data_IF_658652568376
#
_entry.id   IF_658652568376
#
_cell.length_a   1.000
_cell.length_b   1.000
_cell.length_c   1.000
_cell.angle_alpha   90.00
_cell.angle_beta   90.00
_cell.angle_gamma   90.00
#
_symmetry.space_group_name_H-M   'P 1'
#
loop_
_entity.id
_entity.type
_entity.pdbx_description
1 polymer ?
#
# COMPACT_ATOMS: atom_id res chain seq x y z
N UNK A 1 -6.96 -9.10 -0.69
CA UNK A 1 -8.21 -9.36 0.47
C UNK A 1 -8.89 -9.28 -0.18
N UNK A 2 -10.12 -10.13 -0.56
CA UNK A 2 -11.53 -9.87 -0.84
C UNK A 2 -12.14 -8.70 0.48
N UNK A 3 -12.59 -8.01 -0.53
CA UNK A 3 -13.56 -6.67 0.45
C UNK A 3 -14.59 -7.57 1.52
N UNK A 4 -14.89 -6.95 2.66
CA UNK A 4 -15.81 -7.73 3.57
C UNK A 4 -16.99 -8.12 3.30
N UNK A 5 -17.75 -7.51 2.58
CA UNK A 5 -18.71 -7.24 1.83
C UNK A 5 -19.26 -8.76 0.92
N UNK A 6 -18.22 -8.73 0.20
CA UNK A 6 -18.30 -10.00 -0.83
C UNK A 6 -17.66 -11.19 -0.43
N UNK A 7 -16.58 -11.42 0.50
CA UNK A 7 -15.63 -12.66 0.72
C UNK A 7 -16.97 -13.87 1.21
N UNK A 8 -17.77 -13.63 2.14
CA UNK A 8 -18.72 -14.76 2.53
C UNK A 8 -19.38 -15.38 1.67
N UNK A 9 -20.50 -14.43 0.60
CA UNK A 9 -20.64 -15.25 -0.37
C UNK A 9 -19.64 -15.83 -1.65
N UNK A 10 -18.63 -14.95 -1.89
CA UNK A 10 -17.96 -16.40 -3.07
C UNK A 10 -17.11 -17.12 -2.34
N UNK A 11 -16.98 -17.20 -0.86
CA UNK A 11 -16.32 -18.58 -0.81
C UNK A 11 -17.29 -20.01 -0.30
N UNK A 12 -18.88 -19.09 0.14
CA UNK A 12 -19.50 -19.97 -0.16
C UNK A 12 -20.04 -20.65 -1.95
N UNK A 13 -20.31 -19.69 -2.62
CA UNK A 13 -19.64 -20.21 -3.72
C UNK A 13 -18.44 -20.98 -4.38
N UNK A 14 -18.18 -20.73 -3.90
CA UNK A 14 -16.22 -21.21 -4.38
C UNK A 14 -16.31 -23.05 -4.07
N UNK A 15 -16.64 -22.93 -2.44
CA UNK A 15 -16.75 -24.04 -1.99
C UNK A 15 -17.91 -24.81 -2.16
N UNK A 16 -18.86 -24.45 -2.75
CA UNK A 16 -20.36 -24.79 -2.60
C UNK A 16 -20.94 -25.06 -1.62
N UNK A 17 -20.97 -24.55 -1.07
CA UNK A 17 -21.37 -24.73 0.40
C UNK A 17 -22.32 -23.43 1.25
N UNK A 18 -23.25 -23.58 0.97
CA UNK A 18 -24.52 -22.55 1.25
C UNK A 18 -24.39 -22.71 2.91
N UNK A 19 -23.71 -23.12 3.54
CA UNK A 19 -24.02 -23.38 5.09
C UNK A 19 -22.56 -23.02 5.73
N UNK A 20 -21.26 -22.79 4.87
CA UNK A 20 -20.03 -22.29 5.10
C UNK A 20 -20.26 -20.99 6.37
N UNK A 21 -19.81 -22.05 7.29
CA UNK A 21 -19.29 -20.58 8.50
C UNK A 21 -17.97 -19.90 8.18
N UNK A 22 -18.49 -18.89 7.43
CA UNK A 22 -17.18 -18.01 7.00
C UNK A 22 -16.50 -17.60 8.49
N UNK A 23 -17.19 -17.11 9.44
CA UNK A 23 -17.20 -16.38 11.14
C UNK A 23 -15.76 -17.44 12.10
N UNK A 24 -16.29 -19.03 11.23
CA UNK A 24 -15.25 -20.12 11.89
C UNK A 24 -14.09 -19.63 11.01
N UNK A 25 -14.05 -19.62 9.77
CA UNK A 25 -13.11 -19.92 9.30
C UNK A 25 -11.91 -18.58 8.92
N UNK A 26 -12.37 -17.26 9.58
CA UNK A 26 -11.89 -16.01 9.50
C UNK A 26 -11.17 -15.94 10.98
N UNK A 27 -11.89 -17.01 11.94
CA UNK A 27 -11.40 -16.68 13.22
C UNK A 27 -10.17 -17.95 13.25
N UNK A 28 -10.24 -19.35 12.73
CA UNK A 28 -9.22 -19.91 12.85
C UNK A 28 -8.30 -19.49 12.23
N UNK A 29 -8.33 -18.67 10.81
CA UNK A 29 -7.24 -18.03 10.17
C UNK A 29 -6.29 -16.41 10.98
N UNK A 30 -6.88 -16.18 11.49
CA UNK A 30 -6.48 -15.11 12.94
C UNK A 30 -5.90 -16.29 13.68
N UNK A 31 -6.70 -17.21 14.67
CA UNK A 31 -5.63 -17.89 15.82
C UNK A 31 -4.57 -18.11 14.57
N UNK A 32 -4.34 -19.22 13.26
CA UNK A 32 -3.01 -19.53 12.61
C UNK A 32 -1.78 -18.78 12.51
N UNK A 33 -2.69 -17.59 11.82
CA UNK A 33 -1.83 -16.34 11.49
C UNK A 33 -1.37 -15.43 13.04
N UNK A 34 -1.79 -15.86 13.97
CA UNK A 34 -1.22 -15.29 15.50
C UNK A 34 -0.33 -16.20 15.93
N UNK A 35 -0.37 -17.79 16.01
CA UNK A 35 0.90 -18.38 16.10
C UNK A 35 1.60 -18.65 15.22
N UNK A 36 1.87 -18.40 14.17
CA UNK A 36 2.69 -17.93 13.25
C UNK A 36 3.57 -16.59 13.68
N UNK A 37 3.27 -15.71 13.97
CA UNK A 37 3.74 -14.58 14.03
C UNK A 37 4.69 -14.40 15.37
N UNK A 38 3.91 -15.40 16.64
CA UNK A 38 4.25 -15.58 17.71
C UNK A 38 5.73 -16.25 17.78
N UNK A 39 5.82 -17.63 16.90
CA UNK A 39 6.59 -17.91 16.65
C UNK A 39 7.99 -18.04 15.61
N UNK A 40 7.70 -16.68 14.82
CA UNK A 40 8.12 -16.68 13.19
C UNK A 40 8.69 -14.78 13.29
N UNK A 41 8.20 -14.25 14.38
CA UNK A 41 8.20 -12.68 14.44
C UNK A 41 7.47 -12.33 13.31
N UNK A 42 7.39 -10.72 13.26
CA UNK A 42 7.06 -10.36 11.84
C UNK A 42 7.89 -9.71 11.07
N UNK A 43 8.11 -10.30 9.79
CA UNK A 43 8.85 -10.04 8.89
C UNK A 43 8.96 -8.94 8.58
N UNK A 44 10.03 -7.82 8.23
CA UNK A 44 9.83 -6.75 7.43
C UNK A 44 10.75 -7.15 6.02
N UNK A 45 9.73 -6.38 4.81
CA UNK A 45 10.02 -6.18 3.42
C UNK A 45 11.57 -5.75 3.37
N UNK A 46 12.34 -6.47 2.45
CA UNK A 46 13.34 -6.05 1.86
C UNK A 46 13.18 -4.44 1.20
N UNK A 47 14.19 -3.69 1.84
CA UNK A 47 14.27 -2.31 1.73
C UNK A 47 13.56 -1.07 2.61
N UNK A 48 12.73 -1.77 3.12
CA UNK A 48 11.86 -1.25 4.27
C UNK A 48 11.71 -0.19 5.21
N UNK A 49 13.54 -0.69 6.01
CA UNK A 49 13.98 0.34 6.90
C UNK A 49 14.69 1.36 5.90
N UNK A 50 15.01 0.82 4.97
CA UNK A 50 15.90 2.21 3.95
C UNK A 50 15.39 3.35 3.31
N UNK A 51 14.28 2.68 2.66
CA UNK A 51 13.46 3.82 2.07
C UNK A 51 12.95 4.77 3.41
N UNK A 52 12.47 4.14 4.64
CA UNK A 52 11.51 4.67 5.75
C UNK A 52 12.63 5.72 6.16
N UNK A 53 14.19 5.21 6.39
CA UNK A 53 15.41 6.15 7.07
C UNK A 53 15.13 7.37 5.21
N UNK A 54 15.15 6.91 4.58
CA UNK A 54 15.65 8.06 3.26
C UNK A 54 15.00 8.99 3.55
N UNK A 55 13.19 8.63 3.22
CA UNK A 55 12.11 9.19 3.38
C UNK A 55 12.31 10.39 4.63
N UNK A 56 12.57 9.91 6.01
CA UNK A 56 12.57 10.82 7.11
C UNK A 56 14.09 11.66 6.80
N UNK A 57 15.17 11.55 5.96
CA UNK A 57 16.17 12.65 6.10
C UNK A 57 15.74 13.78 5.08
N UNK A 58 14.95 13.17 4.12
CA UNK A 58 14.47 13.84 3.07
C UNK A 58 13.24 14.69 4.05
N UNK A 59 12.40 14.95 5.20
CA UNK A 59 11.55 15.51 5.57
C UNK A 59 10.43 14.95 4.87
N UNK A 60 10.02 13.56 4.01
CA UNK A 60 8.89 13.27 3.15
C UNK A 60 8.07 13.04 4.36
N UNK A 61 6.33 13.33 4.33
CA UNK A 61 5.36 13.05 4.86
C UNK A 61 5.11 11.26 4.62
N UNK A 62 5.07 10.28 5.77
CA UNK A 62 4.76 8.68 6.24
C UNK A 62 3.73 9.00 6.75
N UNK A 63 2.67 7.86 6.20
CA UNK A 63 1.35 7.64 6.50
C UNK A 63 1.19 5.70 5.68
N UNK A 64 0.41 5.49 7.08
CA UNK A 64 0.05 3.80 6.56
C UNK A 64 -0.90 3.73 6.19
N UNK A 65 -1.31 3.29 5.45
CA UNK A 65 -2.68 2.71 4.72
C UNK A 65 -3.27 0.69 4.95
N UNK A 66 -3.67 0.22 5.43
CA UNK A 66 -3.67 -0.84 5.80
C UNK A 66 -5.27 -1.00 6.63
N UNK A 67 -5.31 -2.51 6.18
CA UNK A 67 -6.84 -3.08 6.08
C UNK A 67 -6.71 -4.15 7.86
N UNK A 68 -5.72 -3.41 8.05
CA UNK A 68 -5.83 -3.81 9.53
C UNK A 68 -6.37 -2.83 10.62
N UNK A 69 -6.55 -3.37 11.97
CA UNK A 69 -7.18 -2.52 13.16
C UNK A 69 -6.19 -1.86 13.36
N UNK A 70 -6.58 -1.42 13.94
CA UNK A 70 -5.68 0.13 14.53
C UNK A 70 -4.76 -0.70 15.83
N UNK A 71 -5.44 -1.20 16.99
CA UNK A 71 -4.48 -1.93 17.81
C UNK A 71 -3.45 -3.03 17.54
N UNK A 72 -3.90 -3.55 16.65
CA UNK A 72 -2.99 -4.96 15.90
C UNK A 72 -1.97 -3.82 15.08
N UNK A 73 -2.38 -3.01 14.37
CA UNK A 73 -1.35 -2.27 13.68
C UNK A 73 -0.38 -1.61 14.48
N UNK A 74 -0.83 -0.87 15.54
CA UNK A 74 0.72 0.18 16.43
C UNK A 74 1.21 -1.11 17.23
N UNK A 75 0.35 -2.13 17.77
CA UNK A 75 1.41 -3.35 18.23
C UNK A 75 2.60 -3.43 17.59
N UNK A 76 1.81 -4.20 16.26
CA UNK A 76 3.13 -4.68 15.27
C UNK A 76 4.44 -3.79 14.83
N UNK A 77 3.73 -2.18 14.30
CA UNK A 77 4.87 -1.44 14.36
C UNK A 77 5.52 -1.19 16.03
N UNK A 78 5.09 -1.05 16.69
CA UNK A 78 5.86 -0.97 17.79
C UNK A 78 7.00 -2.27 18.32
N UNK A 79 6.18 -3.50 17.77
CA UNK A 79 7.41 -4.52 17.93
C UNK A 79 8.43 -4.94 16.83
N UNK A 80 8.32 -4.01 16.03
CA UNK A 80 9.33 -3.72 14.99
C UNK A 80 10.32 -2.67 14.98
N UNK A 81 9.86 -1.45 15.73
CA UNK A 81 10.57 -0.51 16.00
C UNK A 81 9.78 0.86 15.14
N UNK A 82 9.45 0.64 15.01
CA UNK A 82 8.70 1.18 13.23
C UNK A 82 7.80 2.55 13.16
N UNK A 83 7.19 2.14 14.58
CA UNK A 83 6.07 3.19 14.93
C UNK A 83 6.22 4.48 15.19
N UNK A 84 7.34 4.84 15.04
CA UNK A 84 7.97 6.51 14.81
C UNK A 84 8.65 7.00 13.65
N UNK A 85 8.32 6.09 12.76
CA UNK A 85 8.34 6.38 11.28
C UNK A 85 7.19 7.70 10.41
N UNK A 86 6.17 6.65 11.07
CA UNK A 86 4.62 7.54 10.59
C UNK A 86 4.49 8.54 11.24
N UNK A 87 4.00 9.41 10.40
CA UNK A 87 3.12 10.71 10.40
C UNK A 87 2.00 10.41 10.81
N UNK A 88 1.25 9.62 10.21
CA UNK A 88 -0.30 8.89 10.17
C UNK A 88 -0.23 7.78 10.19
N UNK A 89 -1.30 6.82 10.96
CA UNK A 89 -1.69 5.07 11.18
C UNK A 89 -3.00 5.42 10.52
N UNK A 90 -3.63 5.03 9.49
CA UNK A 90 -4.57 4.83 8.66
C UNK A 90 -5.29 3.43 8.82
N UNK A 91 -6.35 2.97 9.33
CA UNK A 91 -6.76 1.39 9.51
C UNK A 91 -8.32 1.90 8.84
N UNK A 92 -8.69 0.45 8.25
CA UNK A 92 -9.73 0.32 7.65
C UNK A 92 -11.36 0.19 8.56
N UNK A 93 -11.09 0.42 9.94
CA UNK A 93 -11.85 1.22 10.95
C UNK A 93 -11.98 2.25 10.82
N UNK A 94 -11.42 3.23 9.89
CA UNK A 94 -11.50 4.69 10.17
C UNK A 94 -12.59 4.88 8.98
N UNK A 95 -12.44 4.05 7.86
CA UNK A 95 -13.34 4.59 6.32
C UNK A 95 -14.71 3.84 6.54
N UNK A 96 -15.48 4.21 5.94
CA UNK A 96 -16.89 3.47 5.42
C UNK A 96 -16.69 2.07 4.68
N UNK A 97 -15.57 2.06 3.53
CA UNK A 97 -15.44 1.39 2.49
C UNK A 97 -13.92 0.88 2.08
N UNK A 98 -13.82 -0.12 2.66
CA UNK A 98 -12.30 -1.06 2.61
C UNK A 98 -11.77 -1.40 1.13
N UNK A 99 -10.26 -1.22 0.89
CA UNK A 99 -9.80 -1.56 -0.47
C UNK A 99 -10.44 -2.38 -0.83
N UNK A 100 -11.31 -2.49 -2.74
CA UNK A 100 -10.29 -1.49 -3.60
C UNK A 100 -10.98 -0.49 -3.55
N UNK A 101 -12.21 0.23 -2.26
CA UNK A 101 -12.58 1.29 -2.71
C UNK A 101 -11.82 2.55 -2.19
N UNK A 102 -11.77 3.43 -2.41
CA UNK A 102 -10.54 4.35 -2.84
C UNK A 102 -10.45 5.33 -1.07
N UNK A 103 -12.07 5.25 -0.62
CA UNK A 103 -12.11 5.66 0.98
C UNK A 103 -10.64 6.14 1.82
N UNK A 104 -9.62 5.28 1.80
CA UNK A 104 -8.90 5.03 2.83
C UNK A 104 -7.36 6.00 2.34
N UNK A 105 -7.36 5.78 1.36
CA UNK A 105 -6.27 6.71 0.45
C UNK A 105 -6.30 8.50 0.50
N UNK A 106 -7.84 8.46 0.06
CA UNK A 106 -8.84 9.48 0.10
C UNK A 106 -8.71 10.38 1.80
N UNK A 107 -8.63 9.27 2.42
CA UNK A 107 -8.57 9.69 3.98
C UNK A 107 -7.24 10.03 4.55
N UNK A 108 -5.98 9.04 4.23
CA UNK A 108 -4.81 9.01 4.19
C UNK A 108 -4.42 10.55 3.64
N UNK A 109 -4.33 11.01 2.71
CA UNK A 109 -4.18 12.42 2.25
C UNK A 109 -4.75 13.34 2.85
N UNK A 110 -5.65 13.61 2.96
CA UNK A 110 -6.64 14.34 3.68
C UNK A 110 -6.02 14.76 5.67
N UNK A 111 -5.70 13.53 5.88
CA UNK A 111 -4.63 13.33 7.09
C UNK A 111 -3.19 14.13 6.83
N UNK A 112 -3.10 14.04 5.93
CA UNK A 112 -1.29 14.57 5.50
C UNK A 112 -1.63 16.19 5.44
N UNK A 113 -2.96 16.47 5.27
CA UNK A 113 -3.63 17.79 4.07
C UNK A 113 -2.70 17.97 2.76
N UNK A 114 -2.53 16.53 2.57
CA UNK A 114 -1.57 16.80 1.08
C UNK A 114 -2.88 16.26 -0.03
N UNK A 115 -2.87 16.74 -1.74
CA UNK A 115 -3.68 16.21 -2.41
C UNK A 115 -3.32 15.01 -2.70
N UNK A 116 -4.17 13.94 -3.61
CA UNK A 116 -4.00 12.30 -3.83
C UNK A 116 -2.63 12.43 -4.92
N UNK A 117 -2.91 13.62 -5.96
CA UNK A 117 -1.57 13.68 -6.97
C UNK A 117 -0.18 13.60 -6.58
N UNK A 118 -0.27 14.36 -5.35
CA UNK A 118 1.17 14.45 -4.52
C UNK A 118 1.53 13.52 -3.97
N UNK A 119 0.74 12.52 -3.65
CA UNK A 119 1.08 11.16 -2.66
C UNK A 119 1.68 10.07 -3.92
N UNK A 120 2.86 9.28 -3.21
CA UNK A 120 3.18 7.98 -3.66
C UNK A 120 2.51 7.15 -3.22
N UNK A 121 1.44 6.50 -3.52
CA UNK A 121 0.96 5.61 -2.31
C UNK A 121 1.80 3.79 -3.23
N UNK A 122 2.48 3.39 -2.09
CA UNK A 122 3.23 1.93 -1.94
C UNK A 122 2.45 0.77 -1.78
N UNK A 123 2.30 0.10 -3.41
CA UNK A 123 1.43 -1.54 -2.76
C UNK A 123 1.73 -2.54 -3.04
N UNK A 124 1.08 -3.66 -2.45
CA UNK A 124 1.91 -4.83 -2.74
C UNK A 124 0.62 -5.76 -3.39
N UNK A 125 -0.63 -5.10 -3.48
CA UNK A 125 -2.00 -5.98 -4.22
C UNK A 125 -2.54 -5.09 -5.11
N UNK A 126 -3.25 -6.12 -6.10
CA UNK A 126 -4.57 -5.53 -6.47
C UNK A 126 -5.21 -4.88 -6.61
N UNK A 127 -5.84 -5.07 -5.17
CA UNK A 127 -7.15 -4.09 -4.27
C UNK A 127 -6.68 -3.23 -3.89
N UNK A 128 -5.18 -3.07 -3.19
CA UNK A 128 -4.57 -1.94 -3.03
C UNK A 128 -4.39 -1.09 -4.19
N UNK A 129 -3.77 -1.33 -5.40
CA UNK A 129 -3.44 -0.48 -6.50
C UNK A 129 -5.15 0.37 -6.93
N UNK A 130 -5.69 -0.34 -7.12
CA UNK A 130 -7.20 -0.20 -7.29
C UNK A 130 -7.18 1.08 -6.33
N UNK A 131 -7.51 0.81 -5.14
CA UNK A 131 -7.56 1.60 -3.89
C UNK A 131 -6.83 2.91 -3.87
N UNK A 132 -5.66 2.85 -4.10
CA UNK A 132 -4.66 4.05 -4.22
C UNK A 132 -4.89 4.85 -5.73
N UNK A 133 -5.00 4.12 -6.55
CA UNK A 133 -5.31 4.66 -8.65
C UNK A 133 -6.87 5.57 -8.43
N UNK A 134 -7.46 4.73 -7.25
CA UNK A 134 -9.09 5.34 -7.73
C UNK A 134 -9.24 6.64 -7.06
N UNK A 135 -8.51 6.58 -5.33
CA UNK A 135 -7.87 8.13 -4.73
C UNK A 135 -7.54 8.95 -5.56
N UNK A 136 -6.77 8.71 -7.23
CA UNK A 136 -6.06 9.88 -7.43
C UNK A 136 -4.05 9.51 -7.37
N UNK A 137 -3.90 8.95 -6.40
CA UNK A 137 -2.68 8.87 -5.83
C UNK A 137 -1.60 8.20 -7.03
N UNK A 138 -0.28 8.68 -7.41
CA UNK A 138 0.67 7.87 -7.52
C UNK A 138 0.85 6.52 -6.97
N UNK A 139 0.57 5.75 -8.45
CA UNK A 139 0.67 4.19 -7.63
C UNK A 139 2.00 3.93 -8.07
N UNK A 140 3.07 3.16 -6.93
CA UNK A 140 3.92 2.22 -6.82
C UNK A 140 3.83 0.94 -6.46
N UNK A 141 4.04 -0.30 -7.41
CA UNK A 141 3.71 -1.92 -7.09
C UNK A 141 4.93 -2.47 -6.88
N UNK A 142 5.19 -2.92 -5.69
CA UNK A 142 6.18 -3.71 -4.89
C UNK A 142 5.63 -5.06 -4.95
N UNK A 143 5.71 -5.67 -5.75
CA UNK A 143 4.35 -7.41 -5.88
C UNK A 143 4.65 -8.46 -4.72
N UNK A 144 4.00 -9.00 -3.67
CA UNK A 144 4.22 -9.83 -3.05
C UNK A 144 3.67 -11.30 -3.74
N UNK A 145 2.98 -11.74 -3.91
CA UNK A 145 2.24 -13.08 -4.17
C UNK A 145 1.29 -13.06 -5.93
N UNK A 146 1.38 -11.53 -6.29
CA UNK A 146 0.42 -11.56 -7.46
C UNK A 146 1.48 -10.70 -8.26
N UNK A 147 1.90 -10.57 -9.58
CA UNK A 147 1.98 -9.89 -10.51
C UNK A 147 0.94 -8.87 -11.10
N UNK A 148 1.41 -8.24 -11.71
CA UNK A 148 0.07 -7.19 -12.23
C UNK A 148 0.02 -7.48 -13.57
N UNK A 149 -1.01 -7.13 -13.63
CA UNK A 149 -1.56 -7.92 -15.34
C UNK A 149 -1.64 -7.08 -15.97
N UNK A 150 -1.91 -6.64 -17.27
CA UNK A 150 -1.75 -5.48 -18.06
C UNK A 150 -3.27 -4.27 -18.03
N UNK A 151 -4.23 -4.36 -17.30
CA UNK A 151 -4.80 -3.63 -16.55
C UNK A 151 -4.48 -3.10 -15.30
N UNK A 152 -3.68 -3.78 -14.67
CA UNK A 152 -3.46 -2.98 -13.58
C UNK A 152 -2.00 -2.42 -13.52
N UNK A 153 -1.08 -3.23 -14.29
CA UNK A 153 0.32 -2.00 -15.14
C UNK A 153 -0.39 -0.85 -15.57
N UNK A 154 -1.32 -0.33 -16.39
CA UNK A 154 -2.32 0.71 -17.02
C UNK A 154 -2.77 1.72 -15.61
N UNK A 155 -2.48 1.57 -14.48
CA UNK A 155 -2.79 2.22 -13.27
C UNK A 155 -1.39 2.56 -12.58
N UNK A 156 -0.08 2.09 -12.95
CA UNK A 156 1.14 2.31 -12.31
C UNK A 156 2.44 3.17 -12.81
N UNK A 157 2.38 4.04 -12.04
CA UNK A 157 3.29 5.04 -12.17
C UNK A 157 4.68 4.25 -12.23
N UNK A 158 5.01 3.16 -11.31
CA UNK A 158 6.01 1.95 -11.40
C UNK A 158 5.72 1.01 -10.77
N UNK A 159 6.41 -0.41 -11.53
CA UNK A 159 6.78 -0.93 -10.91
C UNK A 159 8.34 -1.29 -10.40
N UNK A 160 8.38 -1.90 -9.17
CA UNK A 160 9.60 -2.52 -8.88
C UNK A 160 9.43 -3.77 -7.72
N UNK A 161 11.19 -4.01 -7.74
CA UNK A 161 10.96 -5.58 -6.83
C UNK A 161 11.37 -5.42 -5.81
N UNK A 162 11.79 -4.81 -5.09
CA UNK A 162 12.08 -3.95 -3.48
C UNK A 162 11.76 -2.80 -3.38
N UNK A 163 11.28 -2.00 -2.07
CA UNK A 163 11.23 -0.91 -1.41
C UNK A 163 12.59 -0.11 -1.98
N UNK A 164 14.31 -0.63 -1.41
CA UNK A 164 14.79 0.43 -1.53
C UNK A 164 15.23 0.91 -2.89
N UNK A 165 14.63 0.07 -4.20
CA UNK A 165 14.40 0.30 -5.63
C UNK A 165 13.46 2.07 -5.72
N UNK A 166 12.54 1.75 -4.54
CA UNK A 166 11.79 3.17 -4.82
C UNK A 166 12.92 4.52 -4.57
N UNK A 167 13.89 4.48 -3.92
CA UNK A 167 14.55 5.62 -3.40
C UNK A 167 15.68 6.39 -4.70
N UNK A 168 15.34 5.07 -5.85
CA UNK A 168 16.50 4.92 -6.95
C UNK A 168 15.38 6.44 -8.37
N UNK A 169 14.15 5.82 -7.60
CA UNK A 169 12.98 6.91 -8.26
C UNK A 169 13.30 8.35 -7.53
N UNK A 170 13.11 8.81 -6.40
CA UNK A 170 13.43 9.68 -6.04
C UNK A 170 15.13 10.43 -6.33
N UNK A 171 16.25 9.58 -6.24
CA UNK A 171 16.95 10.42 -6.97
C UNK A 171 17.51 10.34 -8.02
N UNK A 172 16.46 9.97 -9.13
CA UNK A 172 16.95 10.35 -10.42
C UNK A 172 16.07 11.92 -10.65
N UNK A 173 15.16 12.33 -9.71
CA UNK A 173 14.98 13.89 -9.45
C UNK A 173 14.96 14.15 -8.65
N UNK A 174 16.28 15.15 -8.10
CA UNK A 174 17.15 15.72 -7.14
C UNK A 174 15.61 16.83 -6.59
N UNK A 175 14.60 17.24 -6.87
CA UNK A 175 14.05 18.03 -7.00
C UNK A 175 12.66 17.98 -6.36
N UNK A 176 12.62 16.90 -5.55
CA UNK A 176 11.45 16.23 -4.84
C UNK A 176 11.65 16.74 -3.19
N UNK A 177 12.62 17.22 -3.34
CA UNK A 177 12.67 17.72 -1.78
C UNK A 177 12.87 19.44 -1.95
N UNK A 178 11.70 19.88 -0.87
CA UNK A 178 10.94 21.44 -0.36
C UNK A 178 11.45 22.32 -1.04
N UNK A 179 12.26 22.59 -2.29
CA UNK A 179 12.22 24.31 -2.39
C UNK A 179 12.06 24.04 -4.41
N UNK A 180 10.88 22.78 -4.53
CA UNK A 180 10.53 22.74 -6.40
C UNK A 180 9.30 22.61 -6.35
N UNK A 181 7.91 23.15 -5.66
CA UNK A 181 6.80 22.34 -5.34
C UNK A 181 5.69 22.53 -6.49
N UNK A 182 6.10 23.09 -7.58
CA UNK A 182 5.12 23.29 -8.93
C UNK A 182 5.03 22.43 -9.62
N UNK A 183 6.29 22.04 -10.32
CA UNK A 183 6.84 22.04 -11.54
C UNK A 183 7.69 20.36 -11.82
N UNK A 184 7.22 19.61 -10.47
CA UNK A 184 7.60 18.07 -10.24
C UNK A 184 6.97 17.21 -10.46
N UNK A 185 5.68 17.12 -10.25
CA UNK A 185 4.98 15.75 -10.44
C UNK A 185 4.69 15.89 -11.27
N UNK A 186 4.56 16.42 -12.46
CA UNK A 186 4.43 16.25 -13.82
C UNK A 186 5.57 15.95 -14.19
N UNK A 187 6.79 15.80 -13.93
CA UNK A 187 8.00 15.14 -14.34
C UNK A 187 8.38 13.16 -14.09
N UNK A 188 7.55 12.99 -12.49
CA UNK A 188 6.88 11.87 -12.58
C UNK A 188 6.33 11.14 -13.18
N UNK A 189 5.10 11.34 -13.62
CA UNK A 189 4.04 11.39 -14.26
C UNK A 189 4.55 10.78 -15.98
N UNK A 190 5.54 11.84 -16.60
CA UNK A 190 6.18 11.39 -17.83
C UNK A 190 6.93 10.16 -17.88
N UNK A 191 8.16 10.28 -16.47
CA UNK A 191 8.92 9.37 -17.00
C UNK A 191 8.39 7.79 -16.54
N UNK A 192 7.59 7.76 -15.79
CA UNK A 192 6.42 6.65 -15.53
C UNK A 192 5.77 6.07 -17.24
N UNK A 193 5.77 6.69 -17.51
CA UNK A 193 5.09 6.85 -19.55
C UNK A 193 6.03 6.61 -20.55
N UNK A 194 7.43 7.25 -20.05
CA UNK A 194 8.69 6.69 -20.70
C UNK A 194 9.08 5.55 -20.94
N UNK A 195 8.96 5.34 -19.57
CA UNK A 195 9.39 3.23 -19.19
C UNK A 195 8.00 2.62 -20.03
N UNK A 196 7.03 2.94 -19.79
CA UNK A 196 5.72 2.15 -20.51
C UNK A 196 6.09 1.93 -21.62
N UNK A 197 6.41 3.20 -22.87
CA UNK A 197 6.15 3.21 -23.87
C UNK A 197 7.81 2.20 -24.47
N UNK A 198 9.02 2.33 -23.63
CA UNK A 198 10.24 1.21 -23.90
C UNK A 198 10.01 0.20 -23.72
N UNK A 199 9.08 -0.04 -22.96
CA UNK A 199 8.59 -1.93 -22.72
C UNK A 199 7.44 -2.73 -24.00
N UNK A 200 7.63 -1.64 -24.25
CA UNK A 200 6.25 -1.80 -25.19
C UNK A 200 7.68 -2.17 -27.00
N UNK A 201 8.83 -2.22 -27.01
CA UNK A 201 9.44 -2.16 -28.19
C UNK A 201 10.17 -3.78 -27.63
#
# INVERSE_FOLDING_TARGET
SLGQPYAPQHLKEMFRDPDLDYTAIRNYRKQIIGECLKKNGIEIKKGAIELLDYLKAQGIHRAIATATDQLRTEQYLKQLGLYDYFDKIICATMVEHGKPSPDIYQYACRQLALLPEECIAVEDSPNGVCSAYGAGCNVVMVPDQTEPDEALRGKLAARVDSLDEIIKLFKKFPGLTKEDEEHQLSKIIEIAQDNLDHAKE
#
